data_IF_772181660023
#
_entry.id   IF_772181660023
#
_cell.length_a   1.000
_cell.length_b   1.000
_cell.length_c   1.000
_cell.angle_alpha   90.00
_cell.angle_beta   90.00
_cell.angle_gamma   90.00
#
_symmetry.space_group_name_H-M   'P 1'
#
loop_
_entity.id
_entity.type
_entity.pdbx_description
1 polymer ?
#
# COMPACT_ATOMS: atom_id res chain seq x y z
N UNK A 1 -33.15 -18.14 9.72
CA UNK A 1 -32.55 -18.38 8.57
C UNK A 1 -32.76 -17.03 7.64
N UNK A 2 -31.35 -16.26 8.27
CA UNK A 2 -30.80 -14.65 7.98
C UNK A 2 -29.90 -14.95 7.02
N UNK A 3 -30.35 -14.38 5.55
CA UNK A 3 -29.11 -14.79 4.52
C UNK A 3 -27.94 -13.29 4.46
N UNK A 4 -27.05 -13.13 4.44
CA UNK A 4 -25.79 -12.32 3.75
C UNK A 4 -26.34 -10.72 3.46
N UNK A 5 -25.56 -9.94 4.42
CA UNK A 5 -24.70 -8.75 3.66
C UNK A 5 -23.73 -7.84 4.69
N UNK A 6 -22.83 -8.65 4.70
CA UNK A 6 -21.22 -8.01 5.71
C UNK A 6 -21.18 -6.30 5.16
N UNK A 7 -22.47 -5.66 5.71
CA UNK A 7 -22.05 -4.06 5.66
C UNK A 7 -22.72 -3.49 7.09
N UNK A 8 -23.19 -3.93 7.81
CA UNK A 8 -23.51 -3.70 9.02
C UNK A 8 -22.77 -2.98 10.49
N UNK A 9 -21.59 -3.49 10.52
CA UNK A 9 -20.26 -3.40 11.41
C UNK A 9 -19.83 -1.51 11.51
N UNK A 10 -19.82 -0.90 10.47
CA UNK A 10 -19.50 0.33 10.32
C UNK A 10 -20.51 1.08 10.99
N UNK A 11 -21.91 1.00 11.18
CA UNK A 11 -22.67 2.28 11.31
C UNK A 11 -23.31 1.84 12.86
N UNK A 12 -22.62 1.43 13.80
CA UNK A 12 -23.50 0.94 15.13
C UNK A 12 -22.39 1.72 16.12
N UNK A 13 -21.60 2.42 15.66
CA UNK A 13 -20.29 3.56 16.63
C UNK A 13 -20.92 4.66 16.53
N UNK A 14 -22.03 5.33 15.99
CA UNK A 14 -22.47 6.40 15.85
C UNK A 14 -22.94 7.05 17.14
N UNK A 15 -23.77 6.02 17.94
CA UNK A 15 -24.83 6.99 19.11
C UNK A 15 -24.25 6.45 20.81
N UNK A 16 -22.91 6.78 20.85
CA UNK A 16 -22.30 6.81 21.92
C UNK A 16 -21.20 7.88 21.81
N UNK A 17 -21.73 9.54 22.67
CA UNK A 17 -21.31 10.39 21.91
C UNK A 17 -19.53 10.52 22.78
N UNK A 18 -18.37 10.03 22.29
CA UNK A 18 -16.85 10.61 23.08
C UNK A 18 -16.52 10.28 21.69
N UNK A 19 -16.08 11.44 21.52
CA UNK A 19 -15.43 11.74 20.11
C UNK A 19 -13.72 10.94 19.94
N UNK A 20 -14.15 9.66 19.53
CA UNK A 20 -13.45 8.79 18.76
C UNK A 20 -13.76 7.85 17.96
N UNK A 21 -14.32 8.61 16.82
CA UNK A 21 -14.65 7.72 15.31
C UNK A 21 -12.61 7.63 15.47
N UNK A 22 -12.28 6.63 15.50
CA UNK A 22 -11.07 6.28 15.07
C UNK A 22 -11.43 5.96 13.28
N UNK A 23 -11.28 6.70 12.85
CA UNK A 23 -10.79 6.48 11.43
C UNK A 23 -10.00 5.47 11.38
N UNK A 24 -9.81 4.17 10.85
CA UNK A 24 -9.73 3.14 10.47
C UNK A 24 -8.69 3.16 9.92
N UNK A 25 -7.37 3.69 10.18
CA UNK A 25 -6.45 3.91 8.63
C UNK A 25 -6.48 2.40 8.32
N UNK A 26 -6.80 2.70 7.31
CA UNK A 26 -6.99 1.51 6.26
C UNK A 26 -5.41 1.15 5.32
N UNK A 27 -4.83 0.02 5.85
CA UNK A 27 -3.26 -0.59 5.35
C UNK A 27 -4.19 -0.86 4.28
N UNK A 28 -2.86 -0.59 3.04
CA UNK A 28 -2.52 -0.44 1.75
C UNK A 28 -1.82 -0.97 1.39
N UNK A 29 -1.35 -2.46 0.36
CA UNK A 29 -0.19 -2.60 -0.60
C UNK A 29 -0.52 -2.20 -1.97
N UNK A 30 1.04 -1.73 -2.11
CA UNK A 30 0.84 -1.20 -3.62
C UNK A 30 2.34 -1.87 -4.36
N UNK A 31 2.05 -2.81 -5.05
CA UNK A 31 3.60 -3.56 -5.60
C UNK A 31 3.92 -2.84 -6.99
N UNK A 32 5.59 -2.42 -7.15
CA UNK A 32 6.08 -2.31 -7.92
C UNK A 32 5.95 -0.36 -7.66
N UNK A 33 6.23 0.39 -6.59
CA UNK A 33 6.45 1.51 -6.02
C UNK A 33 6.89 2.71 -6.80
N UNK A 34 8.10 2.13 -7.34
CA UNK A 34 9.01 3.33 -8.30
C UNK A 34 8.07 3.52 -9.95
N UNK A 35 7.01 2.50 -10.14
CA UNK A 35 6.05 3.04 -11.43
C UNK A 35 5.65 4.23 -11.49
N UNK A 36 5.38 4.71 -12.82
CA UNK A 36 4.80 6.00 -13.23
C UNK A 36 3.59 5.65 -12.85
N UNK A 37 2.50 5.03 -12.54
CA UNK A 37 0.80 4.93 -12.63
C UNK A 37 1.03 5.21 -10.54
N UNK A 38 2.03 3.50 -9.90
CA UNK A 38 2.21 3.20 -8.92
C UNK A 38 2.39 4.62 -7.81
N UNK A 39 3.55 5.29 -8.31
CA UNK A 39 4.03 6.25 -7.71
C UNK A 39 2.78 7.24 -7.48
N UNK A 40 2.06 7.61 -8.67
CA UNK A 40 1.03 8.76 -8.34
C UNK A 40 -0.13 8.35 -7.39
N UNK A 41 -0.56 6.91 -7.49
CA UNK A 41 -1.50 6.13 -6.32
C UNK A 41 -1.37 6.54 -4.70
N UNK A 42 0.41 6.01 -5.05
CA UNK A 42 0.64 6.16 -3.34
C UNK A 42 1.00 7.58 -3.00
N UNK A 43 0.62 8.70 -3.94
CA UNK A 43 0.38 9.99 -3.39
C UNK A 43 -0.94 10.42 -3.38
N UNK A 44 -1.66 9.53 -3.82
CA UNK A 44 -2.86 10.15 -3.62
C UNK A 44 -3.11 9.22 -2.62
N UNK A 45 -3.04 8.15 -2.43
CA UNK A 45 -3.72 7.28 -1.11
C UNK A 45 -3.00 7.73 0.10
N UNK A 46 -1.44 8.19 0.45
CA UNK A 46 -0.82 8.66 1.19
C UNK A 46 -2.11 10.07 1.52
N UNK A 47 -2.26 11.29 0.88
CA UNK A 47 -3.34 12.64 0.88
C UNK A 47 -4.42 12.29 1.19
N UNK A 48 -4.87 10.86 0.96
CA UNK A 48 -6.23 10.50 1.86
C UNK A 48 -6.53 10.01 3.21
N UNK A 49 -4.72 9.68 3.92
CA UNK A 49 -4.64 9.53 5.23
C UNK A 49 -4.50 7.44 5.00
N UNK A 50 -4.37 6.92 3.91
CA UNK A 50 -4.16 5.67 4.27
C UNK A 50 -2.78 5.33 4.36
N UNK A 51 -2.58 4.01 5.05
CA UNK A 51 -1.06 3.54 5.72
C UNK A 51 -0.77 2.85 4.42
N UNK A 52 0.50 3.15 3.74
CA UNK A 52 0.75 2.27 2.31
C UNK A 52 2.01 1.56 2.23
N UNK A 53 2.02 0.62 2.77
CA UNK A 53 3.03 -0.63 2.15
C UNK A 53 3.18 -0.49 0.67
N UNK A 54 4.38 -0.22 0.45
CA UNK A 54 5.26 0.05 -1.14
C UNK A 54 6.29 -0.94 -1.55
N UNK A 55 5.93 -1.56 -2.34
CA UNK A 55 7.46 -2.63 -2.59
C UNK A 55 7.93 -2.11 -4.32
N UNK A 56 9.72 -2.31 -3.82
CA UNK A 56 10.19 -1.61 -4.73
C UNK A 56 11.37 -2.88 -5.19
N UNK A 57 11.94 -3.41 -6.22
CA UNK A 57 12.62 -4.32 -6.55
C UNK A 57 13.92 -3.97 -6.04
N UNK A 58 14.41 -2.90 -5.48
CA UNK A 58 16.07 -2.36 -4.85
C UNK A 58 15.54 -1.33 -4.16
N UNK A 59 15.83 -1.16 -2.80
CA UNK A 59 15.48 -0.58 -1.81
C UNK A 59 16.57 0.34 -1.69
N UNK A 60 18.13 -0.51 -2.50
CA UNK A 60 19.05 0.17 -2.60
C UNK A 60 19.01 1.66 -3.64
N UNK A 61 18.59 1.48 -4.28
CA UNK A 61 17.99 3.00 -5.26
C UNK A 61 17.32 4.32 -4.72
N UNK A 62 18.89 4.71 -4.29
CA UNK A 62 18.07 5.85 -3.40
C UNK A 62 17.31 7.37 -4.28
N UNK A 63 17.52 6.78 -5.79
CA UNK A 63 16.72 7.59 -6.68
C UNK A 63 15.24 7.47 -6.27
N UNK A 64 14.87 6.44 -6.40
CA UNK A 64 13.63 5.33 -6.70
C UNK A 64 12.77 6.12 -4.99
N UNK A 65 13.74 5.51 -4.13
CA UNK A 65 13.64 5.71 -2.58
C UNK A 65 13.08 6.83 -2.03
N UNK A 66 14.38 7.78 -2.85
CA UNK A 66 14.28 9.14 -2.27
C UNK A 66 12.98 10.13 -2.71
N UNK A 67 12.56 10.03 -4.30
CA UNK A 67 11.56 10.42 -4.68
C UNK A 67 9.95 9.67 -3.80
N UNK A 68 9.58 8.37 -3.95
CA UNK A 68 8.62 7.97 -2.96
C UNK A 68 8.32 8.84 -1.61
N UNK A 69 9.85 8.84 -0.82
CA UNK A 69 9.59 9.38 0.42
C UNK A 69 9.64 11.77 0.38
N UNK A 70 9.68 11.94 -0.78
CA UNK A 70 9.30 12.75 -0.61
C UNK A 70 7.96 13.50 -0.60
N UNK A 71 6.93 12.63 -0.98
CA UNK A 71 5.59 12.81 -0.85
C UNK A 71 5.49 13.61 0.57
N UNK A 72 3.95 14.29 0.77
CA UNK A 72 3.82 14.37 1.69
C UNK A 72 3.44 13.30 2.38
N UNK A 73 3.17 13.20 4.16
CA UNK A 73 3.12 12.20 5.36
C UNK A 73 3.50 10.88 4.88
N UNK A 74 4.68 10.63 3.76
CA UNK A 74 5.43 9.68 3.85
C UNK A 74 6.21 9.17 4.91
N UNK A 75 6.83 9.78 5.66
CA UNK A 75 7.11 10.01 6.64
C UNK A 75 6.33 8.70 7.90
N UNK A 76 5.37 9.45 8.02
CA UNK A 76 4.53 8.61 8.86
C UNK A 76 3.58 7.36 8.22
N UNK A 77 3.58 7.50 7.47
CA UNK A 77 2.49 6.37 6.53
C UNK A 77 3.05 5.80 5.33
N UNK A 78 4.37 5.64 4.93
CA UNK A 78 4.90 4.82 3.84
C UNK A 78 5.53 4.01 4.67
N UNK A 79 5.30 3.21 4.03
CA UNK A 79 6.35 1.39 4.38
C UNK A 79 6.78 0.97 3.28
N UNK A 80 8.21 0.79 3.10
CA UNK A 80 8.89 0.38 1.77
C UNK A 80 8.95 -1.49 2.01
N UNK A 81 9.21 -1.94 0.99
CA UNK A 81 9.66 -3.88 1.06
C UNK A 81 10.22 -3.36 0.19
N UNK A 82 11.34 -4.66 0.12
CA UNK A 82 12.31 -5.13 -0.49
C UNK A 82 11.37 -6.32 -1.79
N UNK A 83 10.93 -6.08 -2.48
CA UNK A 83 10.49 -7.69 -3.41
C UNK A 83 10.63 -7.51 -5.25
N UNK A 84 10.93 -8.78 -4.91
CA UNK A 84 10.91 -9.41 -6.43
C UNK A 84 9.65 -9.50 -7.20
N UNK A 85 8.94 -9.51 -7.96
CA UNK A 85 7.95 -10.25 -8.55
C UNK A 85 8.09 -11.65 -9.35
N UNK A 86 9.18 -12.53 -9.66
CA UNK A 86 9.81 -13.49 -9.79
C UNK A 86 9.66 -14.45 -8.73
N UNK A 87 9.64 -13.58 -7.13
CA UNK A 87 9.60 -14.29 -5.79
C UNK A 87 8.39 -14.31 -4.96
N UNK A 88 7.65 -14.88 -4.79
CA UNK A 88 6.21 -14.41 -4.26
C UNK A 88 6.64 -14.65 -2.49
N UNK A 89 7.41 -15.28 -1.93
CA UNK A 89 7.42 -15.15 -0.68
C UNK A 89 7.56 -13.24 -0.60
N UNK A 90 8.38 -12.85 -1.30
CA UNK A 90 8.87 -11.62 -0.77
C UNK A 90 8.04 -10.22 -0.65
N UNK A 91 6.40 -10.70 -0.98
CA UNK A 91 5.38 -9.90 -0.68
C UNK A 91 4.80 -10.51 0.44
N UNK A 92 4.89 -10.97 1.39
CA UNK A 92 4.25 -11.86 2.96
C UNK A 92 4.66 -10.47 3.41
N UNK A 93 5.53 -9.99 3.66
CA UNK A 93 5.80 -8.82 4.86
C UNK A 93 4.93 -7.74 4.38
N UNK A 94 5.14 -7.09 2.92
CA UNK A 94 4.44 -6.11 2.43
C UNK A 94 2.48 -6.45 2.44
N UNK A 95 2.30 -7.42 2.58
CA UNK A 95 0.64 -7.90 2.43
C UNK A 95 0.16 -7.85 3.93
N UNK A 96 0.80 -8.32 4.37
CA UNK A 96 0.41 -8.50 5.81
C UNK A 96 -0.05 -7.41 6.89
N UNK A 97 -1.71 -7.65 6.87
CA UNK A 97 -2.20 -6.45 7.91
C UNK A 97 -3.26 -5.61 6.37
N UNK A 98 -2.54 -5.84 5.07
CA UNK A 98 -3.13 -4.81 4.49
C UNK A 98 -4.59 -5.45 3.76
N UNK A 99 -5.63 -4.08 3.82
CA UNK A 99 -7.02 -4.47 3.76
C UNK A 99 -6.98 -4.87 1.95
N UNK A 100 -6.11 -4.28 1.56
CA UNK A 100 -6.10 -4.34 -0.44
C UNK A 100 -5.09 -4.09 -1.34
N UNK A 101 -4.99 -4.83 -2.12
CA UNK A 101 -3.86 -4.83 -2.72
C UNK A 101 -3.78 -4.18 -4.45
N UNK A 102 -2.89 -3.12 -4.34
CA UNK A 102 -2.89 -2.68 -6.09
C UNK A 102 -1.85 -2.99 -6.65
N UNK A 103 -1.63 -4.47 -7.63
CA UNK A 103 -0.87 -5.25 -8.09
C UNK A 103 -0.66 -4.45 -9.74
N UNK A 104 0.36 -3.29 -9.41
CA UNK A 104 0.51 -2.47 -10.29
C UNK A 104 2.40 -2.84 -10.75
N UNK A 105 2.73 -3.98 -10.26
CA UNK A 105 4.06 -4.44 -10.92
C UNK A 105 3.95 -5.44 -12.18
N UNK A 106 5.09 -4.96 -13.42
CA UNK A 106 5.15 -5.50 -14.36
C UNK A 106 6.23 -6.48 -14.34
N UNK A 107 6.70 -7.33 -15.20
CA UNK A 107 7.80 -8.14 -15.46
C UNK A 107 8.60 -7.25 -17.00
N UNK A 108 9.55 -6.60 -16.16
CA UNK A 108 10.15 -5.38 -17.41
C UNK A 108 10.88 -6.79 -18.35
N UNK A 109 10.91 -6.73 -19.57
CA UNK A 109 11.69 -8.06 -20.26
C UNK A 109 12.96 -7.93 -19.58
N UNK A 110 13.42 -9.14 -19.52
CA UNK A 110 15.07 -9.55 -18.97
C UNK A 110 15.74 -9.71 -20.35
N UNK A 111 16.02 -8.84 -20.86
CA UNK A 111 17.11 -8.84 -22.04
C UNK A 111 17.99 -9.75 -21.43
N UNK A 112 18.60 -10.76 -21.89
CA UNK A 112 19.42 -11.61 -21.41
C UNK A 112 20.84 -10.98 -21.67
N UNK A 113 21.62 -10.61 -20.42
CA UNK A 113 22.78 -10.36 -20.73
C UNK A 113 23.56 -10.96 -21.93
N UNK A 114 24.09 -10.77 -23.35
CA UNK A 114 24.96 -11.06 -24.07
C UNK A 114 26.21 -11.00 -23.76
#
# INVERSE_FOLDING_TARGET
>A
MLDFTGKKRCWLYILTGDAKVMEAFCKVCVTGASGYIASLLINKLLAKGYTVHATLRNLKDESKVGFLKSFPQSQQKLVLFEADIYNSVDFEPAIKGCQFVFHVATPLIHEPAL
#
